data_IF_633236582846
#
_entry.id   IF_633236582846
#
_cell.length_a   1.000
_cell.length_b   1.000
_cell.length_c   1.000
_cell.angle_alpha   90.00
_cell.angle_beta   90.00
_cell.angle_gamma   90.00
#
_symmetry.space_group_name_H-M   'P 1'
#
loop_
_entity.id
_entity.type
_entity.pdbx_description
1 polymer ?
#
# COMPACT_ATOMS: atom_id res chain seq x y z
N UNK A 1 10.81 -13.33 -16.00
CA UNK A 1 11.61 -12.89 -15.32
C UNK A 1 13.28 -12.83 -15.76
N UNK A 2 13.49 -11.73 -16.34
CA UNK A 2 14.51 -12.01 -17.25
C UNK A 2 16.10 -12.25 -16.19
N UNK A 3 16.93 -12.05 -16.44
CA UNK A 3 18.45 -12.34 -16.12
C UNK A 3 18.57 -11.81 -15.09
N UNK A 4 17.92 -10.48 -14.71
CA UNK A 4 18.41 -9.69 -13.92
C UNK A 4 17.66 -9.92 -12.07
N UNK A 5 17.34 -10.59 -12.35
CA UNK A 5 16.11 -11.43 -11.19
C UNK A 5 16.56 -12.62 -10.86
N UNK A 6 16.79 -13.06 -9.73
CA UNK A 6 17.25 -14.13 -9.21
C UNK A 6 15.99 -14.86 -8.42
N UNK A 7 15.56 -16.13 -8.16
CA UNK A 7 15.03 -16.38 -7.20
C UNK A 7 16.05 -17.56 -6.10
N UNK A 8 15.48 -16.57 -5.09
CA UNK A 8 16.24 -16.33 -3.41
C UNK A 8 15.59 -17.61 -2.77
N UNK A 9 14.22 -17.80 -2.25
CA UNK A 9 13.15 -18.63 -2.07
C UNK A 9 12.13 -18.79 -2.84
N UNK A 10 11.49 -20.04 -3.17
CA UNK A 10 10.36 -20.73 -3.51
C UNK A 10 9.18 -19.61 -4.12
N UNK A 11 9.48 -19.17 -5.09
CA UNK A 11 8.48 -18.06 -5.80
C UNK A 11 8.62 -16.63 -5.54
N UNK A 12 9.72 -16.69 -4.91
CA UNK A 12 10.39 -14.69 -4.57
C UNK A 12 11.90 -14.59 -5.53
N UNK A 13 11.28 -13.88 -5.89
CA UNK A 13 12.58 -12.98 -6.96
C UNK A 13 12.73 -11.67 -6.94
N UNK A 14 13.69 -11.67 -7.16
CA UNK A 14 14.09 -10.45 -6.60
C UNK A 14 15.45 -9.82 -7.56
N UNK A 15 14.95 -8.38 -7.97
CA UNK A 15 16.50 -7.99 -9.03
C UNK A 15 17.75 -7.52 -8.43
N UNK A 16 18.63 -7.81 -8.99
CA UNK A 16 19.64 -7.84 -8.51
C UNK A 16 20.71 -6.82 -7.51
N UNK A 17 19.75 -5.29 -8.35
CA UNK A 17 20.22 -4.28 -7.37
C UNK A 17 18.96 -3.82 -6.47
N UNK A 18 18.16 -4.27 -6.12
CA UNK A 18 17.39 -4.38 -4.99
C UNK A 18 18.00 -4.88 -3.70
N UNK A 19 17.90 -4.28 -2.19
CA UNK A 19 18.21 -4.94 -1.03
C UNK A 19 17.57 -5.43 -0.08
N UNK A 20 17.72 -6.84 0.22
CA UNK A 20 16.83 -7.01 1.25
C UNK A 20 17.61 -7.29 2.49
N UNK A 21 17.30 -6.61 3.87
CA UNK A 21 17.80 -6.70 4.92
C UNK A 21 17.93 -8.41 5.29
N UNK A 22 18.99 -9.20 5.83
CA UNK A 22 18.87 -10.17 6.51
C UNK A 22 17.81 -10.47 7.57
N UNK A 23 17.44 -9.74 8.16
CA UNK A 23 16.25 -9.65 8.98
C UNK A 23 14.99 -9.21 8.56
N UNK A 24 14.78 -8.98 7.01
CA UNK A 24 13.52 -9.03 6.59
C UNK A 24 13.10 -10.58 6.11
N UNK A 25 11.95 -10.61 6.22
CA UNK A 25 11.10 -11.75 5.98
C UNK A 25 10.73 -11.56 4.29
N UNK A 26 10.26 -12.44 3.19
CA UNK A 26 9.76 -12.19 2.10
C UNK A 26 9.41 -13.85 1.82
N UNK A 27 8.12 -13.82 1.82
CA UNK A 27 7.48 -14.76 1.58
C UNK A 27 6.94 -15.15 -0.11
N UNK A 28 6.68 -16.41 -1.22
CA UNK A 28 6.54 -16.30 -2.14
C UNK A 28 4.59 -16.35 -2.12
N UNK A 29 4.59 -15.89 -3.30
CA UNK A 29 4.77 -15.40 -4.23
C UNK A 29 4.72 -13.92 -4.44
N UNK A 30 6.45 -13.80 -4.70
CA UNK A 30 6.63 -12.27 -4.57
C UNK A 30 7.55 -11.85 -5.82
N UNK A 31 7.72 -10.89 -5.78
CA UNK A 31 8.48 -10.13 -7.08
C UNK A 31 9.13 -8.62 -6.67
N UNK A 32 10.08 -8.41 -6.05
CA UNK A 32 10.90 -6.95 -5.76
C UNK A 32 11.73 -6.91 -6.92
N UNK A 33 10.95 -5.14 -7.59
CA UNK A 33 12.21 -4.66 -8.50
C UNK A 33 13.00 -4.06 -8.13
N UNK A 34 13.88 -3.58 -9.21
CA UNK A 34 14.95 -2.73 -9.23
C UNK A 34 15.31 -1.79 -8.21
N UNK A 35 16.50 -1.21 -7.46
CA UNK A 35 16.90 -0.36 -6.64
C UNK A 35 15.65 -0.15 -5.48
N UNK A 36 14.80 -1.24 -5.24
CA UNK A 36 13.98 -1.64 -4.16
C UNK A 36 14.45 -2.06 -2.60
N UNK A 37 14.41 -0.83 -1.89
CA UNK A 37 14.58 -1.33 -0.49
C UNK A 37 13.78 -2.12 0.55
N UNK A 38 14.14 -3.30 0.85
CA UNK A 38 13.43 -4.55 2.07
C UNK A 38 14.26 -4.24 3.22
N UNK A 39 13.88 -3.38 4.00
CA UNK A 39 14.46 -3.11 5.27
C UNK A 39 14.73 -3.78 6.15
N UNK A 40 15.29 -3.67 7.32
CA UNK A 40 15.01 -4.16 8.89
C UNK A 40 13.67 -4.57 9.52
N UNK A 41 14.12 -6.18 9.43
CA UNK A 41 12.00 -6.59 9.99
C UNK A 41 11.24 -6.36 9.56
N UNK A 42 11.01 -6.14 7.95
CA UNK A 42 9.90 -5.97 7.06
C UNK A 42 9.62 -7.70 7.22
N UNK A 43 8.48 -7.67 6.77
CA UNK A 43 7.11 -8.85 6.76
C UNK A 43 7.08 -8.72 5.71
N UNK A 44 7.39 -9.37 4.23
CA UNK A 44 6.60 -9.41 2.87
C UNK A 44 5.94 -11.07 3.07
N UNK A 45 4.70 -11.18 3.20
CA UNK A 45 3.22 -12.07 3.50
C UNK A 45 3.45 -13.30 2.46
N UNK A 46 3.64 -12.46 0.72
CA UNK A 46 3.33 -13.10 -0.42
C UNK A 46 2.46 -12.69 -0.88
N UNK A 47 2.00 -12.94 -2.21
CA UNK A 47 1.06 -12.37 -3.14
C UNK A 47 1.57 -10.70 -3.43
N UNK A 48 2.42 -10.25 -3.42
CA UNK A 48 3.52 -8.86 -3.55
C UNK A 48 4.04 -9.22 -5.08
N UNK A 49 3.80 -7.63 -5.44
CA UNK A 49 4.45 -7.50 -6.93
C UNK A 49 4.77 -5.89 -6.54
N UNK A 50 6.49 -5.81 -5.82
CA UNK A 50 6.51 -4.22 -6.11
C UNK A 50 7.69 -4.23 -6.89
N UNK A 51 7.68 -2.91 -7.33
CA UNK A 51 8.05 -2.09 -8.39
C UNK A 51 9.41 -1.41 -8.05
N UNK A 52 10.06 -0.88 -9.23
CA UNK A 52 11.15 -0.15 -8.64
C UNK A 52 11.33 1.04 -7.74
N UNK A 53 12.47 1.39 -7.19
CA UNK A 53 13.07 1.99 -6.03
C UNK A 53 11.79 2.31 -5.17
N UNK A 54 11.16 1.56 -4.47
CA UNK A 54 10.61 1.41 -3.74
C UNK A 54 11.15 1.45 -2.25
N UNK A 55 10.56 1.29 -1.01
CA UNK A 55 11.35 1.37 0.01
C UNK A 55 10.01 0.33 1.19
N UNK A 56 10.48 -0.74 1.19
CA UNK A 56 9.36 -1.40 2.68
C UNK A 56 10.42 -1.60 3.64
N UNK A 57 9.81 -0.66 4.49
CA UNK A 57 10.53 -0.32 5.94
C UNK A 57 10.69 -1.21 6.93
N UNK A 58 11.44 -0.79 8.06
CA UNK A 58 11.12 -1.32 9.03
C UNK A 58 9.55 -1.51 9.54
N UNK A 59 9.63 -3.05 10.27
CA UNK A 59 8.00 -3.83 10.34
C UNK A 59 7.35 -3.24 9.84
N UNK A 60 7.24 -3.09 8.49
CA UNK A 60 5.73 -2.82 7.56
C UNK A 60 5.85 -4.22 7.02
N UNK A 61 4.48 -4.67 7.09
CA UNK A 61 3.57 -5.94 6.44
C UNK A 61 3.29 -5.69 5.19
N UNK A 62 3.72 -6.37 4.22
CA UNK A 62 2.62 -6.42 3.01
C UNK A 62 1.99 -7.97 2.68
N UNK A 63 0.96 -7.90 1.89
CA UNK A 63 0.10 -9.08 1.77
C UNK A 63 -0.59 -8.79 0.98
N UNK A 64 -0.49 -9.04 -0.31
CA UNK A 64 -1.33 -9.34 -1.47
C UNK A 64 -1.61 -8.26 -2.10
N UNK A 65 -0.46 -7.29 -2.63
CA UNK A 65 -0.43 -6.15 -2.78
C UNK A 65 0.32 -5.73 -4.34
N UNK A 66 0.14 -4.50 -4.82
CA UNK A 66 1.03 -4.36 -5.71
C UNK A 66 1.40 -2.54 -5.73
N UNK A 67 2.60 -2.60 -5.48
CA UNK A 67 3.51 -1.24 -5.38
C UNK A 67 4.25 -1.02 -6.34
N UNK A 68 3.51 0.28 -7.12
CA UNK A 68 4.13 1.06 -8.26
C UNK A 68 5.40 1.66 -8.06
N UNK A 69 6.15 1.97 -9.04
CA UNK A 69 7.65 2.33 -8.83
C UNK A 69 7.56 3.21 -7.35
N UNK A 70 8.31 3.76 -6.78
CA UNK A 70 8.91 4.60 -6.24
C UNK A 70 7.65 4.91 -4.76
N UNK A 71 6.97 3.55 -4.49
CA UNK A 71 6.05 3.34 -3.46
C UNK A 71 7.07 3.46 -2.42
N UNK A 72 6.36 4.04 -1.13
CA UNK A 72 7.39 4.02 0.30
C UNK A 72 6.27 3.45 1.44
N UNK A 73 6.41 2.54 2.05
CA UNK A 73 6.26 1.70 3.45
C UNK A 73 6.92 1.99 4.18
N UNK A 74 7.37 3.00 4.73
CA UNK A 74 8.65 2.92 5.29
C UNK A 74 8.75 2.63 6.83
N UNK A 75 7.89 2.41 7.60
CA UNK A 75 7.88 2.54 9.37
C UNK A 75 6.51 2.03 9.53
N UNK A 76 6.59 0.72 10.60
CA UNK A 76 5.06 0.39 10.96
C UNK A 76 3.76 0.06 10.15
N UNK A 77 3.47 0.29 8.86
CA UNK A 77 3.14 0.22 8.24
C UNK A 77 2.33 -1.28 7.80
N UNK A 78 0.73 -1.39 7.96
CA UNK A 78 0.18 -2.64 7.10
C UNK A 78 -0.21 -2.27 5.71
N UNK A 79 0.35 -3.13 4.93
CA UNK A 79 -0.61 -3.08 3.67
C UNK A 79 -1.35 -4.23 3.11
N UNK A 80 -2.19 -4.57 2.98
CA UNK A 80 -2.89 -5.62 2.86
C UNK A 80 -3.90 -5.68 1.87
N UNK A 81 -4.25 -6.69 0.49
CA UNK A 81 -5.39 -6.27 -0.26
C UNK A 81 -5.40 -4.73 -0.67
N UNK A 82 -4.08 -4.30 -1.32
CA UNK A 82 -4.27 -2.82 -1.81
C UNK A 82 -2.85 -2.76 -2.73
N UNK A 83 -3.70 -1.61 -4.04
CA UNK A 83 -3.11 -1.19 -4.59
C UNK A 83 -2.14 0.34 -4.46
N UNK A 84 -1.03 0.56 -4.40
CA UNK A 84 -0.31 1.66 -4.43
C UNK A 84 0.43 1.94 -5.63
N UNK A 85 -0.53 3.10 -6.10
CA UNK A 85 0.17 4.14 -7.10
C UNK A 85 1.49 4.56 -7.54
N UNK A 86 2.23 5.50 -8.47
CA UNK A 86 3.45 5.79 -8.36
C UNK A 86 3.57 6.61 -7.68
N UNK A 87 4.72 6.68 -6.65
CA UNK A 87 5.22 7.78 -5.93
C UNK A 87 4.20 8.08 -4.79
N UNK A 88 3.22 6.68 -4.36
CA UNK A 88 2.20 6.85 -2.99
C UNK A 88 3.71 6.72 -1.91
N UNK A 89 2.86 7.00 -0.95
CA UNK A 89 3.71 7.53 0.28
C UNK A 89 2.91 7.08 1.34
N UNK A 90 3.07 6.33 2.27
CA UNK A 90 2.42 6.00 3.64
C UNK A 90 3.19 6.19 4.96
N UNK A 91 2.63 6.92 5.70
CA UNK A 91 3.52 7.99 6.58
C UNK A 91 3.16 7.08 7.87
N UNK A 92 4.51 6.87 8.96
CA UNK A 92 4.54 5.82 10.19
C UNK A 92 3.49 5.43 10.53
N UNK A 93 3.24 4.18 10.71
CA UNK A 93 1.90 4.18 11.41
C UNK A 93 0.82 3.71 10.93
N UNK A 94 0.66 4.06 9.27
CA UNK A 94 -0.58 4.33 8.65
C UNK A 94 -0.92 2.67 8.16
N UNK A 95 -2.38 2.35 7.89
CA UNK A 95 -2.67 0.96 7.26
C UNK A 95 -3.57 1.06 7.16
N UNK A 96 -4.03 0.13 5.71
CA UNK A 96 -5.10 -0.19 5.05
C UNK A 96 -5.64 -1.19 5.68
N UNK A 97 -6.64 -0.90 6.52
CA UNK A 97 -7.79 -2.12 6.63
C UNK A 97 -8.61 -2.72 5.96
N UNK A 98 -8.56 -3.75 5.35
CA UNK A 98 -9.04 -4.95 4.57
C UNK A 98 -10.08 -5.66 4.77
N UNK A 99 -10.71 -5.92 6.14
CA UNK A 99 -11.63 -6.41 6.55
C UNK A 99 -12.78 -5.49 7.28
N UNK A 100 -14.03 -5.43 6.53
CA UNK A 100 -14.83 -4.82 7.73
C UNK A 100 -15.26 -5.70 8.73
N UNK A 101 -15.52 -4.82 10.18
CA UNK A 101 -15.84 -5.70 11.20
C UNK A 101 -17.07 -6.63 11.42
N UNK A 102 -18.03 -6.14 10.73
CA UNK A 102 -19.37 -7.28 9.97
C UNK A 102 -18.80 -8.27 9.95
N UNK A 103 -17.71 -8.77 8.82
CA UNK A 103 -17.77 -9.57 7.68
C UNK A 103 -18.32 -9.79 6.52
N UNK A 104 -18.96 -8.82 6.37
CA UNK A 104 -19.77 -8.55 5.02
C UNK A 104 -19.21 -8.15 3.87
N UNK A 105 -19.05 -8.34 2.91
CA UNK A 105 -18.75 -7.94 1.27
C UNK A 105 -18.33 -6.22 1.16
N UNK A 106 -17.20 -6.36 0.81
CA UNK A 106 -16.73 -5.14 0.59
C UNK A 106 -17.23 -4.19 -0.41
N UNK A 107 -17.56 -3.16 -0.28
CA UNK A 107 -17.92 -2.50 -1.41
C UNK A 107 -17.31 -0.87 -1.47
N UNK A 108 -17.23 -0.47 -2.60
CA UNK A 108 -16.34 0.70 -2.79
C UNK A 108 -17.82 2.08 -2.49
N UNK A 109 -17.40 2.67 -2.24
CA UNK A 109 -18.49 3.73 -1.98
C UNK A 109 -17.92 4.96 -2.65
N UNK A 110 -17.90 4.45 -4.23
CA UNK A 110 -18.20 5.52 -5.35
C UNK A 110 -19.83 5.88 -5.84
N UNK A 111 -19.82 6.94 -6.62
CA UNK A 111 -21.46 7.18 -7.07
C UNK A 111 -21.53 6.59 -8.61
N UNK A 112 -22.18 5.64 -9.37
CA UNK A 112 -22.63 4.95 -8.38
C UNK A 112 -21.66 3.82 -7.47
N UNK A 113 -22.12 3.15 -6.39
CA UNK A 113 -21.52 2.18 -5.78
C UNK A 113 -21.07 0.96 -6.35
N UNK A 114 -19.68 0.36 -5.94
CA UNK A 114 -18.95 -0.95 -6.85
C UNK A 114 -18.86 -2.17 -5.75
N UNK A 115 -19.87 -2.48 -5.54
CA UNK A 115 -20.04 -4.75 -4.92
C UNK A 115 -18.63 -4.95 -5.36
N UNK A 116 -17.56 -5.29 -3.97
CA UNK A 116 -16.32 -6.08 -4.73
C UNK A 116 -16.52 -7.80 -5.24
N UNK A 117 -17.39 -8.03 -4.40
CA UNK A 117 -18.14 -9.64 -4.61
C UNK A 117 -16.86 -10.37 -3.33
N UNK A 118 -16.03 -9.50 -2.61
CA UNK A 118 -15.16 -10.51 -2.06
C UNK A 118 -15.13 -9.43 -0.55
N UNK A 119 -14.31 -10.58 0.66
CA UNK A 119 -14.73 -9.46 1.99
C UNK A 119 -13.32 -8.83 2.63
N UNK A 120 -12.14 -8.66 1.15
CA UNK A 120 -11.09 -8.26 1.76
C UNK A 120 -10.71 -7.62 0.33
N UNK A 121 -10.47 -5.92 0.75
CA UNK A 121 -9.90 -4.93 -0.01
C UNK A 121 -9.68 -3.74 0.54
N UNK A 122 -8.36 -4.00 0.65
CA UNK A 122 -7.55 -2.13 1.35
C UNK A 122 -8.00 -1.09 1.02
N UNK A 123 -7.16 -0.47 0.26
CA UNK A 123 -7.16 1.07 -0.30
C UNK A 123 -6.58 0.94 -1.61
N UNK A 124 -7.23 1.35 -2.38
CA UNK A 124 -6.57 2.02 -3.68
C UNK A 124 -6.30 3.14 -3.59
N UNK A 125 -4.46 3.25 -4.18
CA UNK A 125 -4.01 4.86 -3.97
C UNK A 125 -3.91 5.59 -5.16
N UNK A 126 -3.92 6.35 -6.07
CA UNK A 126 -3.85 6.59 -6.92
C UNK A 126 -2.09 7.16 -6.66
N UNK A 127 -1.57 7.57 -7.77
CA UNK A 127 -0.17 8.44 -8.08
C UNK A 127 0.03 10.12 -6.94
N UNK A 128 1.10 9.82 -6.73
CA UNK A 128 1.51 11.03 -5.80
C UNK A 128 0.58 11.11 -4.44
N UNK A 129 -0.33 10.29 -4.10
CA UNK A 129 -0.70 10.24 -2.94
C UNK A 129 0.21 10.33 -1.38
N UNK A 130 0.14 11.27 -0.61
CA UNK A 130 0.09 11.17 0.86
C UNK A 130 -0.63 10.93 1.87
N UNK A 131 -0.31 10.02 2.62
CA UNK A 131 -0.96 9.55 3.61
C UNK A 131 -0.18 9.58 5.18
N UNK A 132 -0.99 10.85 5.94
CA UNK A 132 -0.62 11.09 7.14
C UNK A 132 -0.20 10.24 8.05
N UNK A 133 0.60 10.19 9.13
CA UNK A 133 1.09 9.27 10.15
C UNK A 133 -0.56 8.70 10.79
N UNK A 134 -0.06 7.53 11.41
CA UNK A 134 -1.02 6.91 11.95
C UNK A 134 -2.59 6.76 11.25
N UNK A 135 -2.80 7.00 10.20
CA UNK A 135 -4.11 7.48 9.15
C UNK A 135 -4.59 5.82 8.94
N UNK A 136 -5.83 5.67 9.36
CA UNK A 136 -6.45 4.21 8.98
C UNK A 136 -7.17 4.21 7.50
N UNK A 137 -7.33 4.05 6.22
CA UNK A 137 -7.81 3.71 5.41
C UNK A 137 -8.35 2.41 5.84
N UNK A 138 -10.07 2.63 5.36
CA UNK A 138 -11.02 1.76 5.76
C UNK A 138 -10.81 0.86 4.40
N UNK A 139 -11.34 -0.15 4.68
CA UNK A 139 -11.98 -1.12 3.60
C UNK A 139 -12.36 -0.74 2.68
N UNK A 140 -11.97 -0.86 0.87
CA UNK A 140 -12.05 -0.21 0.01
C UNK A 140 -12.31 1.29 -0.22
N UNK A 141 -11.56 1.86 0.85
CA UNK A 141 -11.44 3.48 0.52
C UNK A 141 -10.17 3.33 -0.62
N UNK A 142 -10.93 4.92 -1.47
CA UNK A 142 -10.03 5.01 -2.86
C UNK A 142 -9.75 6.35 -2.62
N UNK A 143 -8.44 6.46 -3.17
CA UNK A 143 -7.79 8.32 -2.54
C UNK A 143 -7.35 7.93 -4.37
N UNK A 144 -7.70 9.54 -4.73
CA UNK A 144 -7.37 9.34 -6.43
C UNK A 144 -5.85 10.33 -6.32
N UNK A 145 -5.49 10.63 -7.14
CA UNK A 145 -3.81 11.35 -7.29
C UNK A 145 -3.65 12.47 -6.91
N UNK A 146 -1.99 12.78 -6.34
CA UNK A 146 -2.04 13.85 -6.11
C UNK A 146 -2.47 14.48 -4.63
N UNK A 147 -3.79 13.45 -4.42
CA UNK A 147 -4.02 13.82 -3.07
C UNK A 147 -3.38 13.10 -1.45
N UNK A 148 -3.93 14.28 -0.87
CA UNK A 148 -2.85 14.44 0.94
C UNK A 148 -3.88 13.78 2.22
N UNK A 149 -3.86 12.83 2.76
CA UNK A 149 -4.34 12.56 3.87
C UNK A 149 -3.69 13.36 5.25
N UNK A 150 -4.30 13.90 6.02
CA UNK A 150 -3.67 14.67 7.55
C UNK A 150 -3.59 13.32 8.30
N UNK A 151 -2.56 13.53 9.12
CA UNK A 151 -2.19 12.82 9.81
C UNK A 151 -3.79 12.29 11.09
N UNK A 152 -3.86 11.11 11.91
CA UNK A 152 -4.38 10.81 12.13
C UNK A 152 -5.78 10.62 12.17
N UNK A 153 -6.08 10.65 10.54
CA UNK A 153 -7.13 10.01 9.97
C UNK A 153 -7.95 8.81 9.71
N UNK A 154 -9.19 8.88 9.88
CA UNK A 154 -10.18 7.76 9.40
C UNK A 154 -10.92 7.86 8.34
N UNK A 155 -9.79 7.46 7.50
CA UNK A 155 -10.38 7.65 5.70
C UNK A 155 -11.71 6.66 5.23
N UNK A 156 -12.75 6.65 4.83
CA UNK A 156 -13.22 6.23 4.19
C UNK A 156 -13.88 6.22 2.70
N UNK A 157 -14.62 5.17 1.75
CA UNK A 157 -15.26 5.97 0.53
C UNK A 157 -13.94 6.20 -0.26
N UNK A 158 -14.19 7.13 -1.13
CA UNK A 158 -13.56 7.78 -2.43
C UNK A 158 -13.03 9.32 -2.25
N UNK A 159 -12.30 9.52 -2.22
CA UNK A 159 -11.88 10.73 -2.10
C UNK A 159 -11.21 11.35 -3.17
N UNK A 160 -11.65 12.71 -3.94
CA UNK A 160 -11.16 12.99 -5.24
C UNK A 160 -9.64 13.10 -5.60
N UNK A 161 -9.44 13.19 -6.50
CA UNK A 161 -8.16 13.71 -7.05
C UNK A 161 -7.64 15.02 -6.54
N UNK A 162 -6.72 15.51 -6.26
CA UNK A 162 -5.80 16.81 -6.19
C UNK A 162 -6.86 17.51 -4.72
N UNK A 163 -6.87 16.32 -3.92
CA UNK A 163 -7.64 17.15 -2.65
C UNK A 163 -6.52 16.77 -1.67
N UNK A 164 -7.28 17.52 -0.49
CA UNK A 164 -6.96 17.29 0.97
C UNK A 164 -7.68 16.69 2.23
N UNK A 165 -7.46 15.35 2.53
CA UNK A 165 -8.67 15.08 3.14
C UNK A 165 -8.05 14.99 4.97
N UNK A 166 -8.79 16.07 5.80
CA UNK A 166 -8.74 16.50 7.06
C UNK A 166 -9.55 15.64 7.67
N UNK A 167 -8.99 16.26 8.83
CA UNK A 167 -9.64 15.25 10.44
C UNK A 167 -11.12 15.38 10.67
N UNK A 168 -11.75 14.53 11.04
CA UNK A 168 -13.30 14.86 11.19
C UNK A 168 -14.33 14.71 9.14
N UNK A 169 -13.22 14.19 8.46
CA UNK A 169 -14.03 13.60 7.35
C UNK A 169 -13.94 14.89 6.10
N UNK A 170 -13.35 15.98 6.82
CA UNK A 170 -13.45 16.96 5.86
C UNK A 170 -12.35 17.37 4.76
N UNK A 171 -13.16 17.35 3.30
CA UNK A 171 -12.36 17.48 2.09
C UNK A 171 -12.21 18.25 1.17
N UNK A 172 -11.10 18.97 0.82
CA UNK A 172 -10.56 20.48 0.79
C UNK A 172 -10.05 20.27 -0.73
N UNK A 173 -9.91 21.00 -1.68
CA UNK A 173 -9.01 21.27 -3.09
C UNK A 173 -7.85 21.37 -2.65
N UNK A 174 -6.79 20.70 -3.15
CA UNK A 174 -5.33 21.32 -2.93
C UNK A 174 -4.96 22.27 -4.02
N UNK A 175 -4.62 23.21 -3.71
CA UNK A 175 -4.03 24.44 -4.39
C UNK A 175 -2.84 24.31 -4.76
#
# INVERSE_FOLDING_TARGET
LGEDYAEIAPQVWVHKTAKVAPTAFVGGPAIIGPETEVRHCAFVRGSALVGANCVVGNSAELKNVILFDNVQVPHYNYVGDSILGYKAHMGAGSITSNVKSDKSLVVIHSDPPIPTGIKKVGALLGDFVEVGCNSVLNPGTVIGRNSNVYPLSCVRGVIPENSIYKTGGIIAAKK
#
